data_IF_829675956846
#
_entry.id   IF_829675956846
#
_cell.length_a   1.000
_cell.length_b   1.000
_cell.length_c   1.000
_cell.angle_alpha   90.00
_cell.angle_beta   90.00
_cell.angle_gamma   90.00
#
_symmetry.space_group_name_H-M   'P 1'
#
loop_
_entity.id
_entity.type
_entity.pdbx_description
1 polymer ?
#
# COMPACT_ATOMS: atom_id res chain seq x y z
N UNK A 1 11.90 5.70 -0.98
CA UNK A 1 11.93 4.47 -0.37
C UNK A 1 12.25 3.21 -1.67
N UNK A 2 12.89 2.53 -1.62
CA UNK A 2 13.10 1.60 -2.50
C UNK A 2 11.69 0.66 -2.49
N UNK A 3 11.38 -0.30 -3.65
CA UNK A 3 10.73 -1.21 -4.09
C UNK A 3 10.95 -2.59 -3.35
N UNK A 4 12.17 -2.90 -3.10
CA UNK A 4 12.75 -4.30 -2.02
C UNK A 4 12.40 -3.58 -0.45
N UNK A 5 12.23 -2.74 0.08
CA UNK A 5 11.99 -2.14 1.29
C UNK A 5 10.67 -2.17 1.64
N UNK A 6 9.98 -1.94 0.85
CA UNK A 6 8.30 -2.07 0.53
C UNK A 6 7.67 -3.77 0.37
N UNK A 7 8.71 -3.87 0.00
CA UNK A 7 8.22 -5.59 -0.05
C UNK A 7 8.45 -5.84 0.97
N UNK A 8 9.60 -6.10 1.54
CA UNK A 8 10.04 -6.57 2.90
C UNK A 8 9.17 -6.20 4.15
N UNK A 9 8.44 -4.83 3.68
CA UNK A 9 7.02 -4.47 5.36
C UNK A 9 5.89 -5.35 4.60
N UNK A 10 5.83 -5.09 3.31
CA UNK A 10 4.72 -6.50 3.15
C UNK A 10 4.99 -8.16 3.70
N UNK A 11 6.15 -8.62 3.41
CA UNK A 11 6.37 -9.84 3.85
C UNK A 11 6.24 -9.94 5.33
N UNK A 12 6.75 -8.95 6.13
CA UNK A 12 6.83 -8.66 7.52
C UNK A 12 5.31 -8.95 8.05
N UNK A 13 3.83 -7.93 7.46
CA UNK A 13 3.01 -7.58 8.00
C UNK A 13 2.54 -9.12 7.78
N UNK A 14 2.57 -9.56 6.65
CA UNK A 14 2.02 -10.73 6.62
C UNK A 14 2.27 -12.07 7.22
N UNK A 15 4.11 -11.97 7.20
CA UNK A 15 4.24 -13.09 8.10
C UNK A 15 4.00 -13.10 9.31
N UNK A 16 4.91 -12.20 9.92
CA UNK A 16 5.68 -12.15 11.26
C UNK A 16 4.13 -11.01 12.24
N UNK A 17 3.25 -11.11 11.24
CA UNK A 17 2.30 -10.02 12.47
C UNK A 17 0.38 -10.90 11.99
N UNK A 18 0.56 -12.01 11.27
CA UNK A 18 -0.30 -12.80 10.57
C UNK A 18 -1.45 -11.70 10.36
N UNK A 19 -1.19 -10.61 9.41
CA UNK A 19 -2.29 -9.49 9.01
C UNK A 19 -2.88 -10.23 7.64
N UNK A 20 -4.09 -10.48 7.44
CA UNK A 20 -5.06 -10.84 6.25
C UNK A 20 -5.15 -9.55 5.32
N UNK A 21 -4.63 -8.31 5.82
CA UNK A 21 -4.58 -7.33 4.73
C UNK A 21 -3.76 -6.10 5.46
N UNK A 22 -3.38 -5.51 4.31
CA UNK A 22 -2.21 -4.17 4.72
C UNK A 22 -3.15 -3.25 3.49
N UNK A 23 -3.23 -1.75 4.07
CA UNK A 23 -3.87 -0.42 3.54
C UNK A 23 -2.70 0.33 4.48
N UNK A 24 -2.13 0.84 2.87
CA UNK A 24 -1.60 2.44 2.61
C UNK A 24 -2.27 3.68 1.93
N UNK A 25 -2.03 4.53 2.81
CA UNK A 25 -2.83 5.93 2.35
C UNK A 25 -1.70 6.48 1.20
N UNK A 26 -2.24 6.72 0.11
CA UNK A 26 -0.64 7.59 -0.80
C UNK A 26 -1.30 8.77 -1.18
N UNK A 27 -0.55 9.74 -0.80
CA UNK A 27 -1.24 11.20 -1.92
C UNK A 27 -1.07 11.02 -3.45
N UNK A 28 -2.42 11.83 -3.94
CA UNK A 28 -2.16 11.31 -5.45
C UNK A 28 -1.31 12.15 -6.11
N UNK A 29 -0.54 13.27 -5.79
CA UNK A 29 0.14 13.93 -6.16
C UNK A 29 2.14 12.88 -5.97
N UNK A 30 1.55 12.02 -5.15
CA UNK A 30 3.07 11.76 -5.36
C UNK A 30 3.03 9.77 -6.26
N UNK A 31 3.48 10.27 -7.56
CA UNK A 31 3.67 9.02 -7.94
C UNK A 31 4.39 8.23 -7.74
N UNK A 32 5.89 8.42 -7.22
CA UNK A 32 6.68 7.36 -7.08
C UNK A 32 5.95 6.54 -6.27
N UNK A 33 5.28 7.00 -5.15
CA UNK A 33 4.77 5.94 -4.26
C UNK A 33 3.81 5.49 -4.37
N UNK A 34 2.66 5.57 -5.82
CA UNK A 34 1.85 4.71 -6.22
C UNK A 34 3.03 3.96 -7.56
N UNK A 35 3.74 4.06 -8.01
CA UNK A 35 4.75 3.25 -8.56
C UNK A 35 4.66 2.32 -8.01
N UNK A 36 5.24 2.42 -6.60
CA UNK A 36 5.73 1.21 -5.68
C UNK A 36 4.66 -0.03 -5.13
N UNK A 37 3.93 1.09 -4.84
CA UNK A 37 2.61 0.62 -4.26
C UNK A 37 2.41 -0.64 -5.24
N UNK A 38 1.80 -0.32 -6.76
CA UNK A 38 1.50 -0.97 -7.40
C UNK A 38 2.59 -2.29 -7.72
N UNK A 39 4.07 -1.80 -7.84
CA UNK A 39 4.91 -2.94 -7.95
C UNK A 39 5.13 -3.91 -7.23
N UNK A 40 5.10 -3.75 -5.55
CA UNK A 40 4.99 -5.06 -4.89
C UNK A 40 3.83 -5.77 -4.61
N UNK A 41 2.28 -4.85 -5.92
CA UNK A 41 1.00 -6.29 -5.76
C UNK A 41 0.21 -5.90 -4.85
N UNK A 42 0.35 -4.05 -4.50
CA UNK A 42 -0.79 -3.72 -4.22
C UNK A 42 -1.96 -3.26 -5.31
N UNK A 43 -3.27 -2.71 -5.37
CA UNK A 43 -4.30 -2.53 -5.62
C UNK A 43 -5.46 -0.94 -5.22
N UNK A 44 -5.45 -0.28 -6.01
CA UNK A 44 -6.09 1.01 -5.59
C UNK A 44 -7.59 0.18 -5.25
N UNK A 45 -7.84 0.52 -3.87
CA UNK A 45 -9.32 -0.12 -3.56
C UNK A 45 -10.42 1.00 -3.46
N UNK A 46 -9.64 2.45 -3.31
CA UNK A 46 -10.56 3.73 -3.03
C UNK A 46 -9.93 5.13 -3.06
N UNK A 47 -10.75 6.05 -3.84
CA UNK A 47 -10.61 7.38 -3.50
C UNK A 47 -10.95 7.29 -1.98
N UNK A 48 -10.19 8.59 -1.11
CA UNK A 48 -10.79 8.85 0.22
C UNK A 48 -10.58 10.47 0.46
N UNK A 49 -10.93 11.18 1.28
CA UNK A 49 -10.59 12.39 1.49
C UNK A 49 -10.87 12.47 3.07
N UNK A 50 -9.50 12.61 3.06
CA UNK A 50 -9.37 12.75 4.81
C UNK A 50 -8.21 13.98 5.30
N UNK A 51 -9.05 14.78 5.87
CA UNK A 51 -8.75 16.18 6.42
C UNK A 51 -8.90 17.14 5.50
N UNK A 52 -10.14 16.85 4.38
CA UNK A 52 -10.09 17.82 3.47
C UNK A 52 -9.10 17.29 2.12
N UNK A 53 -8.55 16.35 2.41
CA UNK A 53 -7.25 16.63 0.99
C UNK A 53 -7.74 15.22 0.56
N UNK A 54 -7.64 15.04 -0.81
CA UNK A 54 -7.52 13.64 -1.47
C UNK A 54 -6.57 12.29 -1.10
N UNK A 55 -6.62 11.43 -0.93
CA UNK A 55 -6.12 10.24 -0.65
C UNK A 55 -6.16 9.18 -1.53
N UNK A 56 -5.49 8.54 -1.78
CA UNK A 56 -5.58 6.87 -2.45
C UNK A 56 -5.60 6.17 -1.64
N UNK A 57 -6.06 5.25 -1.64
CA UNK A 57 -6.61 4.04 -0.62
C UNK A 57 -5.69 2.85 -1.42
N UNK A 58 -4.68 2.24 -1.32
CA UNK A 58 -4.29 0.94 -1.83
C UNK A 58 -4.27 0.01 -0.88
N UNK A 59 -4.19 -1.21 -1.45
CA UNK A 59 -4.55 -2.41 -0.40
C UNK A 59 -4.05 -3.63 -0.91
N UNK A 60 -3.29 -4.89 -0.37
CA UNK A 60 -2.93 -6.09 -0.35
C UNK A 60 -3.76 -6.78 0.24
N UNK A 61 -4.26 -8.21 0.00
CA UNK A 61 -4.19 -9.20 0.53
C UNK A 61 -2.84 -10.17 0.78
N UNK A 62 -3.51 -10.85 1.87
CA UNK A 62 -2.90 -12.23 2.38
C UNK A 62 -2.48 -13.07 0.96
N UNK A 63 -1.54 -13.59 0.23
CA UNK A 63 -1.60 -14.31 -0.99
C UNK A 63 -1.95 -15.69 0.05
N UNK A 64 -3.15 -16.56 -1.10
CA UNK A 64 -3.69 -17.84 -0.49
C UNK A 64 -2.76 -18.86 -0.41
#
# INVERSE_FOLDING_TARGET
>A
MGTEAARAILAYGFGELHLSRLICLIDPANEASVKVAIKIGMSLEREAEIDGEPTLVYSADTPA
#
